data_IF_163092837658
#
_entry.id   IF_163092837658
#
_cell.length_a   1.000
_cell.length_b   1.000
_cell.length_c   1.000
_cell.angle_alpha   90.00
_cell.angle_beta   90.00
_cell.angle_gamma   90.00
#
_symmetry.space_group_name_H-M   'P 1'
#
loop_
_entity.id
_entity.type
_entity.pdbx_description
1 polymer ?
#
# COMPACT_ATOMS: atom_id res chain seq x y z
N UNK A 1 18.58 32.33 38.85
CA UNK A 1 18.03 31.30 37.81
C UNK A 1 16.44 31.33 38.14
N UNK A 2 15.61 32.12 37.11
CA UNK A 2 14.32 32.60 37.03
C UNK A 2 13.37 30.94 36.86
N UNK A 3 12.30 30.82 37.50
CA UNK A 3 11.15 29.53 37.08
C UNK A 3 11.19 29.63 35.40
N UNK A 4 10.94 30.40 35.12
CA UNK A 4 11.24 31.00 33.41
C UNK A 4 12.26 30.12 32.62
N UNK A 5 13.27 30.35 33.46
CA UNK A 5 14.51 29.67 32.73
C UNK A 5 14.29 28.28 32.48
N UNK A 6 14.41 27.60 33.62
CA UNK A 6 13.55 26.05 34.14
C UNK A 6 12.91 25.91 32.65
N UNK A 7 11.45 26.46 32.88
CA UNK A 7 10.63 25.67 31.91
C UNK A 7 10.94 25.96 30.43
N UNK A 8 11.88 27.14 30.04
CA UNK A 8 12.53 26.97 28.81
C UNK A 8 13.23 26.01 28.55
N UNK A 9 14.37 25.30 29.49
CA UNK A 9 15.22 24.59 29.68
C UNK A 9 14.74 22.86 29.35
N UNK A 10 13.41 22.74 30.18
CA UNK A 10 12.67 21.49 29.73
C UNK A 10 12.30 21.54 28.32
N UNK A 11 11.05 22.13 27.83
CA UNK A 11 11.05 22.55 26.24
C UNK A 11 12.43 22.62 25.69
N UNK A 12 13.20 23.02 25.95
CA UNK A 12 15.02 22.42 24.91
C UNK A 12 15.06 21.24 25.06
N UNK A 13 15.14 20.60 25.98
CA UNK A 13 15.08 19.42 26.23
C UNK A 13 14.34 18.14 25.35
N UNK A 14 13.23 18.86 25.69
CA UNK A 14 12.03 17.69 25.17
C UNK A 14 12.04 17.63 23.80
N UNK A 15 12.23 18.41 22.89
CA UNK A 15 12.36 18.70 21.44
C UNK A 15 13.83 18.36 21.10
N UNK A 16 14.85 18.08 21.89
CA UNK A 16 16.17 17.87 21.74
C UNK A 16 16.23 16.50 21.23
N UNK A 17 15.09 15.88 22.08
CA UNK A 17 15.18 14.29 22.45
C UNK A 17 13.87 13.64 21.48
N UNK A 18 12.55 14.59 21.64
CA UNK A 18 11.59 13.79 20.19
C UNK A 18 12.73 14.13 18.77
N UNK A 19 13.86 14.87 18.71
CA UNK A 19 14.39 14.93 16.96
C UNK A 19 15.65 14.04 17.01
N UNK A 20 15.93 13.35 18.55
CA UNK A 20 16.44 12.33 18.58
C UNK A 20 16.35 11.03 18.26
N UNK A 21 14.77 10.98 18.45
CA UNK A 21 13.73 9.96 18.20
C UNK A 21 13.19 9.56 16.65
N UNK A 22 13.62 10.78 15.70
CA UNK A 22 13.52 10.34 14.40
C UNK A 22 14.80 10.12 13.90
N UNK A 23 15.35 8.28 14.56
CA UNK A 23 15.86 7.67 13.99
C UNK A 23 16.08 7.38 12.33
N UNK A 24 17.53 7.46 12.34
CA UNK A 24 18.16 7.30 10.51
C UNK A 24 17.18 6.11 10.23
N UNK A 25 16.40 6.58 8.69
CA UNK A 25 15.64 5.81 8.43
C UNK A 25 16.82 4.86 8.07
N UNK A 26 16.04 3.47 8.59
CA UNK A 26 16.96 2.61 7.43
C UNK A 26 16.65 2.38 5.92
N UNK A 27 18.16 2.78 5.10
CA UNK A 27 18.20 3.70 3.81
C UNK A 27 18.11 2.25 3.67
N UNK A 28 16.92 1.27 3.11
CA UNK A 28 17.31 0.16 2.43
C UNK A 28 17.22 0.89 0.98
N UNK A 29 18.30 -0.15 0.16
CA UNK A 29 19.00 0.54 -0.80
C UNK A 29 17.71 -0.77 -1.58
N UNK A 30 16.79 0.33 -2.77
CA UNK A 30 15.75 0.02 -3.42
C UNK A 30 16.28 -0.96 -4.69
N UNK A 31 15.70 -2.34 -4.46
CA UNK A 31 16.12 -3.22 -5.46
C UNK A 31 15.56 -2.70 -6.31
N UNK A 32 16.04 -2.09 -7.62
CA UNK A 32 15.35 -1.76 -8.61
C UNK A 32 15.09 -3.01 -9.41
N UNK A 33 13.62 -3.11 -9.30
CA UNK A 33 13.07 -4.07 -10.33
C UNK A 33 13.62 -4.13 -11.70
N UNK A 34 13.88 -5.22 -12.34
CA UNK A 34 14.67 -5.56 -13.49
C UNK A 34 13.68 -5.14 -14.57
N UNK A 35 12.34 -5.07 -14.30
CA UNK A 35 11.02 -4.87 -15.08
C UNK A 35 10.50 -3.81 -14.47
N UNK A 36 10.78 -3.35 -14.08
CA UNK A 36 9.98 -1.58 -13.63
C UNK A 36 9.52 -0.62 -14.67
N UNK A 37 10.41 -1.12 -15.68
CA UNK A 37 10.01 -0.29 -17.18
C UNK A 37 8.68 -0.76 -17.95
N UNK A 38 8.82 -1.75 -18.22
CA UNK A 38 7.65 -2.96 -18.52
C UNK A 38 6.36 -2.45 -17.85
N UNK A 39 6.95 -2.75 -16.48
CA UNK A 39 5.15 -2.73 -15.45
C UNK A 39 4.47 -1.58 -15.76
N UNK A 40 5.73 0.07 -15.94
CA UNK A 40 5.37 1.22 -15.71
C UNK A 40 4.16 1.56 -17.55
N UNK A 41 4.80 0.80 -17.94
CA UNK A 41 4.13 0.66 -19.77
C UNK A 41 2.80 -0.27 -19.42
N UNK A 42 2.99 -1.15 -18.98
CA UNK A 42 1.54 -2.08 -19.15
C UNK A 42 0.41 -1.26 -18.10
N UNK A 43 1.32 -0.71 -16.79
CA UNK A 43 0.10 0.21 -16.10
C UNK A 43 -0.26 1.59 -17.24
N UNK A 44 0.31 2.19 -17.65
CA UNK A 44 -0.15 3.52 -18.48
C UNK A 44 -1.15 2.90 -19.84
N UNK A 45 -1.11 1.75 -19.75
CA UNK A 45 -1.81 0.91 -21.49
C UNK A 45 -3.47 0.62 -20.78
N UNK A 46 -3.30 0.17 -19.68
CA UNK A 46 -4.06 -0.30 -18.69
C UNK A 46 -5.36 1.31 -18.17
N UNK A 47 -4.72 2.03 -17.81
CA UNK A 47 -5.26 3.37 -17.01
C UNK A 47 -5.37 4.06 -18.45
N UNK A 48 -5.28 3.89 -19.48
CA UNK A 48 -5.77 4.25 -21.17
C UNK A 48 -6.77 3.37 -21.38
N UNK A 49 -6.82 2.01 -21.45
CA UNK A 49 -8.04 1.05 -21.84
C UNK A 49 -9.10 1.19 -20.66
N UNK A 50 -8.84 1.54 -19.77
CA UNK A 50 -9.91 1.43 -18.30
C UNK A 50 -10.81 3.42 -18.76
N UNK A 51 -9.33 4.32 -19.09
CA UNK A 51 -10.55 5.33 -19.08
C UNK A 51 -11.21 5.99 -20.15
N UNK A 52 -11.13 4.68 -21.28
CA UNK A 52 -11.81 4.57 -22.78
C UNK A 52 -13.13 3.89 -22.17
N UNK A 53 -13.20 2.97 -21.54
CA UNK A 53 -14.34 2.05 -20.98
C UNK A 53 -14.84 1.77 -19.85
N UNK A 54 -14.22 2.61 -18.96
CA UNK A 54 -14.96 2.44 -17.22
C UNK A 54 -14.33 3.71 -16.06
N UNK A 55 -15.29 4.82 -16.77
CA UNK A 55 -15.93 5.58 -15.52
C UNK A 55 -17.57 5.00 -15.41
N UNK A 56 -17.87 4.06 -16.00
CA UNK A 56 -19.60 3.82 -16.28
C UNK A 56 -19.59 2.44 -15.45
N UNK A 57 -18.90 1.82 -15.73
CA UNK A 57 -19.53 -0.33 -15.18
C UNK A 57 -18.92 -0.52 -14.14
N UNK A 58 -17.72 -0.01 -13.06
CA UNK A 58 -17.39 -0.48 -11.72
C UNK A 58 -18.36 -0.91 -10.74
N UNK A 59 -19.11 -0.53 -11.15
CA UNK A 59 -20.89 -1.25 -10.41
C UNK A 59 -21.47 -2.49 -11.11
N UNK A 60 -21.14 -3.00 -12.38
CA UNK A 60 -22.48 -3.97 -12.89
C UNK A 60 -21.39 -5.28 -13.87
N UNK A 61 -20.14 -4.97 -14.12
CA UNK A 61 -18.88 -6.13 -14.58
C UNK A 61 -18.39 -6.65 -13.59
N UNK A 62 -18.54 -7.60 -12.77
CA UNK A 62 -18.18 -8.49 -11.39
C UNK A 62 -16.54 -8.80 -11.39
N UNK A 63 -15.28 -9.11 -10.88
CA UNK A 63 -14.32 -8.23 -10.50
C UNK A 63 -13.49 -9.75 -11.90
N UNK A 64 -14.18 -10.64 -12.47
CA UNK A 64 -14.05 -11.81 -12.97
C UNK A 64 -13.82 -11.26 -14.23
N UNK A 65 -14.66 -10.56 -15.29
CA UNK A 65 -14.28 -9.92 -15.98
C UNK A 65 -13.58 -8.75 -16.44
N UNK A 66 -13.37 -7.65 -15.78
CA UNK A 66 -11.81 -7.24 -15.54
C UNK A 66 -11.00 -7.70 -15.04
N UNK A 67 -10.61 -8.67 -14.60
CA UNK A 67 -9.54 -9.68 -14.16
C UNK A 67 -8.89 -10.22 -15.94
N UNK A 68 -10.01 -10.83 -17.10
CA UNK A 68 -9.83 -11.39 -17.99
C UNK A 68 -9.69 -10.53 -19.13
N UNK A 69 -10.09 -8.92 -19.16
CA UNK A 69 -9.40 -7.81 -20.07
C UNK A 69 -7.94 -7.32 -19.59
N UNK A 70 -7.60 -7.28 -18.07
CA UNK A 70 -6.71 -7.02 -18.25
C UNK A 70 -5.17 -7.96 -18.08
N UNK A 71 -5.80 -9.26 -18.06
CA UNK A 71 -4.71 -10.21 -18.49
C UNK A 71 -4.09 -10.47 -20.12
N UNK A 72 -5.68 -10.02 -20.46
CA UNK A 72 -5.55 -10.01 -22.32
C UNK A 72 -4.65 -8.71 -22.71
N UNK A 73 -4.47 -7.81 -21.74
CA UNK A 73 -3.35 -6.52 -22.03
C UNK A 73 -2.28 -6.54 -21.60
N UNK A 74 -1.92 -7.22 -20.48
CA UNK A 74 -0.55 -7.58 -19.68
C UNK A 74 -0.29 -8.60 -20.68
N UNK A 75 -0.67 -9.95 -21.22
CA UNK A 75 -0.32 -10.93 -22.41
C UNK A 75 0.21 -10.18 -23.85
N UNK A 76 -0.87 -8.79 -24.50
CA UNK A 76 -0.42 -8.33 -25.51
C UNK A 76 0.95 -7.65 -25.00
N UNK A 77 1.00 -6.58 -24.47
CA UNK A 77 2.38 -6.07 -24.42
C UNK A 77 3.48 -6.46 -24.00
N UNK A 78 3.51 -7.87 -23.24
CA UNK A 78 4.35 -8.87 -22.68
C UNK A 78 5.24 -9.65 -24.15
N UNK A 79 4.08 -9.77 -25.21
CA UNK A 79 4.43 -10.56 -26.43
C UNK A 79 5.26 -9.13 -27.58
N UNK A 80 4.55 -8.58 -27.71
CA UNK A 80 4.99 -7.10 -28.36
C UNK A 80 6.40 -6.77 -27.68
N UNK A 81 7.03 -6.81 -26.37
CA UNK A 81 7.90 -5.87 -25.95
C UNK A 81 8.98 -7.24 -25.55
N UNK A 82 8.65 -7.98 -24.59
CA UNK A 82 9.16 -9.33 -24.22
C UNK A 82 9.32 -10.66 -24.13
N UNK A 83 10.08 -11.07 -25.49
CA UNK A 83 9.88 -12.04 -26.35
C UNK A 83 10.87 -13.01 -25.76
N UNK A 84 11.59 -12.47 -24.58
CA UNK A 84 12.59 -13.46 -24.26
C UNK A 84 12.54 -13.53 -22.73
N UNK A 85 11.70 -12.75 -21.84
CA UNK A 85 11.01 -12.93 -20.98
C UNK A 85 10.55 -14.37 -20.52
N UNK A 86 10.98 -15.56 -19.55
CA UNK A 86 10.43 -16.85 -19.51
C UNK A 86 9.09 -16.78 -18.72
N UNK A 87 8.69 -17.85 -19.04
CA UNK A 87 7.45 -17.75 -18.58
C UNK A 87 6.60 -17.93 -16.77
N UNK A 88 7.68 -18.31 -15.96
CA UNK A 88 8.14 -17.66 -14.63
C UNK A 88 7.40 -16.55 -14.36
N UNK A 89 8.63 -15.49 -15.48
CA UNK A 89 8.86 -14.28 -14.73
C UNK A 89 7.48 -13.80 -15.15
N UNK A 90 7.32 -13.56 -16.44
CA UNK A 90 5.67 -13.32 -16.94
C UNK A 90 4.62 -13.46 -16.18
N UNK A 91 4.34 -14.88 -15.58
CA UNK A 91 3.07 -15.13 -14.51
C UNK A 91 3.39 -14.34 -13.64
N UNK A 92 4.77 -14.09 -13.07
CA UNK A 92 5.16 -13.04 -11.89
C UNK A 92 4.67 -11.94 -12.35
N UNK A 93 5.14 -10.78 -13.30
CA UNK A 93 4.85 -9.47 -13.74
C UNK A 93 3.30 -9.81 -13.44
N UNK A 94 2.39 -10.63 -14.48
CA UNK A 94 1.55 -10.38 -14.56
C UNK A 94 0.38 -10.45 -13.11
N UNK A 95 0.74 -11.55 -12.24
CA UNK A 95 0.39 -11.34 -11.00
C UNK A 95 0.63 -10.00 -9.90
N UNK A 96 1.93 -9.55 -9.88
CA UNK A 96 2.13 -7.97 -9.77
C UNK A 96 1.38 -7.25 -10.32
N UNK A 97 0.89 -6.70 -11.16
CA UNK A 97 0.09 -6.10 -11.64
C UNK A 97 -0.78 -6.04 -11.19
N UNK A 98 -1.93 -7.54 -11.65
CA UNK A 98 -3.30 -7.29 -11.48
C UNK A 98 -3.24 -7.06 -9.65
N UNK A 99 -2.64 -7.62 -9.12
CA UNK A 99 -2.71 -7.01 -7.51
C UNK A 99 -2.71 -5.64 -7.40
N UNK A 100 -1.77 -4.90 -8.11
CA UNK A 100 -1.60 -3.53 -8.50
C UNK A 100 -2.47 -2.80 -9.17
N UNK A 101 -3.37 -3.33 -9.83
CA UNK A 101 -5.09 -2.82 -10.39
C UNK A 101 -6.19 -3.08 -10.08
N UNK A 102 -6.12 -4.11 -9.69
CA UNK A 102 -7.35 -4.91 -8.92
C UNK A 102 -6.93 -4.98 -7.11
N UNK A 103 -6.34 -5.69 -7.10
CA UNK A 103 -6.20 -5.71 -5.50
C UNK A 103 -5.16 -4.30 -4.68
N UNK A 104 -4.97 -4.72 -3.63
CA UNK A 104 -4.63 -3.42 -2.30
C UNK A 104 -2.54 -3.53 -2.69
N UNK A 105 -2.27 -3.22 -4.33
CA UNK A 105 -0.96 -3.12 -4.38
C UNK A 105 -0.15 -4.50 -3.61
N UNK A 106 0.88 -3.86 -3.35
CA UNK A 106 2.11 -4.60 -2.90
C UNK A 106 2.17 -5.53 -1.31
N UNK A 107 0.98 -4.74 -0.92
CA UNK A 107 0.39 -5.76 0.22
C UNK A 107 -0.62 -6.89 -0.17
N UNK A 108 -1.31 -6.32 -1.24
CA UNK A 108 -2.00 -7.90 -1.58
C UNK A 108 -1.19 -9.27 -0.77
N UNK A 109 -0.11 -10.13 -1.13
CA UNK A 109 -0.07 -11.44 -0.98
C UNK A 109 0.12 -11.39 0.85
N UNK A 110 0.40 -10.24 1.61
CA UNK A 110 0.33 -10.39 3.01
C UNK A 110 -1.11 -10.66 3.81
N UNK A 111 -2.03 -9.94 2.76
CA UNK A 111 -3.69 -9.83 2.98
C UNK A 111 -4.02 -11.15 3.00
N UNK A 112 -3.78 -11.77 2.07
CA UNK A 112 -4.04 -13.42 1.89
C UNK A 112 -2.75 -14.18 2.83
N UNK A 113 -2.18 -13.95 3.27
CA UNK A 113 -1.20 -14.63 4.11
C UNK A 113 -1.69 -15.25 5.73
N UNK A 114 -2.79 -16.32 6.24
CA UNK A 114 -2.99 -16.72 7.47
C UNK A 114 -2.66 -16.41 8.22
N UNK A 115 -1.11 -16.53 8.31
CA UNK A 115 0.30 -16.59 9.47
C UNK A 115 -0.25 -14.78 9.95
N UNK A 116 -0.34 -13.77 8.78
CA UNK A 116 0.01 -12.34 9.36
C UNK A 116 -1.62 -11.81 10.37
N UNK A 117 -1.85 -11.42 11.33
CA UNK A 117 -2.62 -10.81 12.11
C UNK A 117 -2.97 -9.41 11.68
N UNK A 118 -1.37 -8.75 11.93
CA UNK A 118 -1.68 -7.17 11.68
C UNK A 118 -0.62 -6.93 10.46
N UNK A 119 -0.83 -5.57 9.33
CA UNK A 119 0.06 -5.21 8.52
C UNK A 119 -0.07 -3.42 8.84
N UNK A 120 1.33 -2.79 8.54
CA UNK A 120 1.41 -1.82 9.05
C UNK A 120 1.81 -1.04 8.18
N UNK A 121 1.70 -0.17 7.49
CA UNK A 121 2.69 1.16 5.97
C UNK A 121 2.78 1.57 6.90
N UNK A 122 4.12 2.05 7.37
CA UNK A 122 4.66 3.39 7.76
C UNK A 122 5.20 4.21 6.51
N UNK A 123 4.76 4.40 5.48
CA UNK A 123 5.73 4.81 4.13
C UNK A 123 5.98 3.83 3.11
N UNK A 124 6.68 4.25 2.19
CA UNK A 124 6.63 3.54 0.77
C UNK A 124 7.52 1.84 1.30
N UNK A 125 8.85 2.46 2.06
CA UNK A 125 9.80 1.80 2.52
C UNK A 125 9.72 0.85 3.76
N UNK A 126 8.40 0.96 4.24
CA UNK A 126 8.45 0.38 5.70
C UNK A 126 7.01 -0.59 6.13
N UNK A 127 7.04 -1.24 5.31
CA UNK A 127 6.16 -2.43 5.56
C UNK A 127 6.25 -3.47 6.59
N UNK A 128 5.79 -3.46 7.92
CA UNK A 128 5.90 -4.48 9.08
C UNK A 128 4.48 -5.26 8.60
N UNK A 129 4.80 -6.47 9.21
CA UNK A 129 3.56 -7.53 10.06
C UNK A 129 4.04 -8.24 10.88
N UNK A 130 2.65 -8.09 11.58
CA UNK A 130 2.29 -8.90 12.92
C UNK A 130 2.24 -10.42 12.83
N UNK A 131 3.61 -11.03 12.68
CA UNK A 131 3.40 -13.19 12.91
C UNK A 131 3.35 -13.66 14.00
N UNK A 132 2.40 -14.53 14.20
CA UNK A 132 2.48 -14.85 15.77
C UNK A 132 3.01 -14.48 17.14
N UNK A 133 2.67 -13.15 16.86
CA UNK A 133 2.58 -11.65 18.05
C UNK A 133 3.96 -11.19 18.13
N UNK A 134 4.51 -11.46 17.16
CA UNK A 134 5.55 -10.65 16.47
C UNK A 134 5.82 -9.55 15.40
N UNK A 135 5.80 -8.32 16.07
CA UNK A 135 6.62 -7.55 14.54
C UNK A 135 7.65 -7.81 13.73
N UNK A 136 7.33 -7.82 12.79
CA UNK A 136 8.88 -8.20 11.47
C UNK A 136 8.22 -7.41 10.49
N UNK A 137 9.85 -6.77 10.06
CA UNK A 137 9.84 -6.06 8.75
C UNK A 137 9.42 -6.81 7.46
N UNK A 138 9.01 -6.72 6.32
CA UNK A 138 8.57 -7.27 5.04
C UNK A 138 9.38 -6.86 4.08
N UNK A 139 9.49 -7.85 3.32
CA UNK A 139 10.16 -7.45 1.61
C UNK A 139 9.50 -6.55 0.76
N UNK A 140 7.68 -6.59 1.42
CA UNK A 140 7.17 -5.44 0.68
C UNK A 140 7.81 -4.00 0.54
N UNK A 141 7.63 -3.24 -0.57
CA UNK A 141 7.74 -2.02 -0.64
C UNK A 141 6.92 -1.44 -1.53
N UNK A 142 6.82 0.03 -1.31
CA UNK A 142 5.51 0.43 -2.50
C UNK A 142 6.57 1.31 -3.10
N UNK A 143 6.09 1.99 -4.40
CA UNK A 143 7.11 2.49 -5.18
C UNK A 143 7.40 4.16 -4.76
N UNK A 144 6.66 4.72 -3.84
CA UNK A 144 6.39 6.07 -3.66
C UNK A 144 5.46 6.47 -2.35
N UNK A 145 5.27 7.58 -1.74
CA UNK A 145 4.40 7.98 -1.24
C UNK A 145 2.85 7.75 -1.69
N UNK A 146 2.54 8.30 -3.42
CA UNK A 146 1.47 8.45 -4.19
C UNK A 146 1.08 7.16 -4.26
N UNK A 147 1.88 5.85 -4.24
CA UNK A 147 1.57 4.49 -4.39
C UNK A 147 0.90 4.34 -2.96
N UNK A 148 1.34 4.58 -2.36
CA UNK A 148 0.61 4.58 -0.57
C UNK A 148 -1.01 5.07 -0.79
N UNK A 149 -1.01 6.60 -1.00
CA UNK A 149 -1.88 7.09 -0.82
C UNK A 149 -3.30 6.32 -2.40
N UNK A 150 -2.47 6.22 -3.19
CA UNK A 150 -4.10 5.03 -3.94
C UNK A 150 -4.34 4.32 -3.48
N UNK A 151 -3.28 3.24 -3.11
CA UNK A 151 -3.54 2.47 -2.54
C UNK A 151 -4.77 2.68 -0.95
N UNK A 152 -4.53 3.28 -0.58
CA UNK A 152 -5.58 3.97 0.78
C UNK A 152 -6.74 4.25 -0.09
N UNK A 153 -6.62 5.44 -1.10
CA UNK A 153 -8.19 5.86 -2.03
C UNK A 153 -8.56 4.32 -2.73
N UNK A 154 -8.07 2.99 -2.60
CA UNK A 154 -8.62 2.08 -3.01
C UNK A 154 -9.41 1.25 -2.12
N UNK A 155 -8.67 1.52 -0.87
CA UNK A 155 -8.97 0.59 0.26
C UNK A 155 -10.50 0.93 0.83
N UNK A 156 -10.69 2.89 0.64
CA UNK A 156 -11.45 3.42 1.12
C UNK A 156 -13.18 3.85 0.20
N UNK A 157 -12.98 3.51 -1.20
CA UNK A 157 -13.81 4.24 -1.97
C UNK A 157 -15.02 3.30 -1.48
N UNK A 158 -14.64 1.74 -1.90
CA UNK A 158 -15.62 1.10 -1.52
C UNK A 158 -16.46 0.29 -0.48
N UNK A 159 -16.08 1.13 0.85
CA UNK A 159 -16.66 1.32 2.02
C UNK A 159 -17.65 2.60 1.68
N UNK A 160 -17.71 3.67 0.95
CA UNK A 160 -18.44 4.48 0.86
C UNK A 160 -17.80 5.77 2.21
N UNK A 161 -16.06 5.36 2.07
CA UNK A 161 -15.45 6.85 2.86
C UNK A 161 -14.65 7.58 1.72
N UNK A 162 -14.42 8.61 2.68
CA UNK A 162 -13.69 9.83 1.77
C UNK A 162 -11.95 9.79 3.03
N UNK A 163 -10.70 10.40 2.11
CA UNK A 163 -9.99 10.64 2.77
C UNK A 163 -9.29 11.49 1.33
N UNK A 164 -9.28 13.09 2.26
CA UNK A 164 -8.58 13.71 1.63
C UNK A 164 -7.87 14.90 2.71
N UNK A 165 -7.22 16.20 1.89
CA UNK A 165 -6.39 16.87 2.99
C UNK A 165 -7.24 17.50 4.15
N UNK A 166 -9.35 17.56 3.92
CA UNK A 166 -9.88 18.12 5.08
C UNK A 166 -10.21 17.21 5.76
N UNK A 167 -10.26 15.80 5.26
CA UNK A 167 -10.55 15.07 6.55
C UNK A 167 -9.19 13.51 6.08
N UNK A 168 -8.27 14.11 7.12
CA UNK A 168 -6.96 13.37 6.20
C UNK A 168 -6.74 11.82 7.06
N UNK A 169 -7.82 11.61 8.08
CA UNK A 169 -8.22 10.04 8.50
C UNK A 169 -9.44 9.59 8.59
N UNK A 170 -8.96 8.43 8.27
CA UNK A 170 -10.43 7.06 8.02
C UNK A 170 -10.17 5.94 9.33
N UNK A 171 -11.30 5.62 9.95
CA UNK A 171 -11.44 4.18 10.51
C UNK A 171 -12.70 3.39 9.76
N UNK A 172 -12.53 1.69 9.36
CA UNK A 172 -13.33 1.52 8.44
C UNK A 172 -13.08 -0.19 8.46
N UNK A 173 -14.23 -0.67 8.56
CA UNK A 173 -14.02 -1.91 8.55
C UNK A 173 -14.39 -2.79 6.80
N UNK A 174 -13.44 -3.56 6.52
CA UNK A 174 -13.17 -4.50 5.18
C UNK A 174 -14.72 -5.42 5.44
N UNK A 175 -15.01 -5.97 4.02
CA UNK A 175 -16.20 -6.86 3.74
C UNK A 175 -15.68 -8.64 4.29
N UNK A 176 -14.79 -8.53 4.69
CA UNK A 176 -13.88 -9.63 5.50
C UNK A 176 -14.22 -9.41 6.82
N UNK A 177 -14.37 -8.61 7.39
CA UNK A 177 -14.45 -7.91 9.02
C UNK A 177 -13.32 -7.27 9.16
N UNK A 178 -12.31 -7.32 8.57
CA UNK A 178 -11.30 -6.60 9.20
C UNK A 178 -11.02 -5.01 9.25
N UNK A 179 -10.09 -4.31 10.04
CA UNK A 179 -10.23 -3.11 10.01
C UNK A 179 -9.46 -2.66 9.98
N UNK A 180 -9.46 -1.58 9.07
CA UNK A 180 -8.75 -0.54 8.44
C UNK A 180 -8.00 1.19 8.94
N UNK A 181 -7.58 1.38 9.59
CA UNK A 181 -6.92 2.55 9.92
C UNK A 181 -6.15 3.40 8.58
N UNK A 182 -6.02 4.44 8.13
CA UNK A 182 -5.49 5.64 7.40
C UNK A 182 -5.28 6.68 8.03
N UNK A 183 -4.11 7.19 7.54
CA UNK A 183 -3.59 8.61 8.14
C UNK A 183 -3.03 9.28 6.72
N UNK A 184 -3.25 10.29 6.56
CA UNK A 184 -2.74 10.93 5.20
C UNK A 184 -1.81 12.63 5.82
N UNK A 185 -1.20 12.97 4.75
CA UNK A 185 -0.73 14.22 5.18
C UNK A 185 -1.83 15.17 5.15
N UNK A 186 -1.61 16.43 5.84
CA UNK A 186 -0.57 16.98 7.07
C UNK A 186 -0.80 16.40 7.99
N UNK A 187 -1.80 15.02 8.64
CA UNK A 187 -1.34 14.72 9.89
C UNK A 187 -0.49 13.34 10.19
N UNK A 188 -0.32 12.97 9.11
CA UNK A 188 0.97 11.89 8.75
C UNK A 188 2.29 12.68 8.67
N UNK A 189 3.19 13.11 9.25
CA UNK A 189 4.09 13.97 9.36
C UNK A 189 5.45 13.32 8.44
N UNK A 190 5.24 12.02 8.77
CA UNK A 190 6.75 11.20 7.56
C UNK A 190 5.94 10.35 6.75
N UNK A 191 5.00 10.74 5.95
CA UNK A 191 4.28 10.51 5.05
C UNK A 191 2.88 9.44 5.15
N UNK A 192 2.10 8.67 4.00
CA UNK A 192 0.53 8.28 4.33
C UNK A 192 1.03 6.80 5.10
N UNK A 193 0.52 6.55 5.89
CA UNK A 193 0.11 5.26 6.97
C UNK A 193 -1.03 4.25 6.53
N UNK A 194 -0.51 3.39 6.89
CA UNK A 194 -2.46 2.54 7.17
C UNK A 194 -1.99 1.48 8.07
N UNK A 195 -3.08 0.98 9.03
CA UNK A 195 -2.75 0.19 9.85
C UNK A 195 -4.17 -1.44 9.31
N UNK A 196 -3.47 -2.44 9.10
CA UNK A 196 -5.22 -3.21 8.60
C UNK A 196 -4.81 -4.71 9.45
N UNK A 197 -5.58 -4.17 10.46
CA UNK A 197 -5.64 -5.67 11.48
C UNK A 197 -6.45 -6.44 11.01
N UNK A 198 -6.12 -7.99 10.51
CA UNK A 198 -7.54 -8.83 10.15
C UNK A 198 -8.34 -9.37 11.36
N UNK A 199 -9.07 -10.15 10.79
CA UNK A 199 -10.09 -10.45 11.28
C UNK A 199 -9.59 -11.74 11.62
N UNK A 200 -9.38 -12.56 12.55
CA UNK A 200 -9.13 -14.05 13.12
C UNK A 200 -10.08 -15.07 12.83
N UNK A 201 -10.08 -15.34 11.65
CA UNK A 201 -10.89 -16.91 11.17
C UNK A 201 -11.30 -17.66 13.19
N UNK A 202 -10.34 -17.55 13.82
CA UNK A 202 -10.01 -18.53 14.96
C UNK A 202 -10.49 -18.02 16.10
N UNK A 203 -11.58 -17.88 16.91
CA UNK A 203 -12.01 -17.24 18.27
C UNK A 203 -11.45 -18.07 18.81
N UNK A 204 -10.77 -16.62 19.84
CA UNK A 204 -9.83 -17.15 21.55
C UNK A 204 -10.59 -17.99 21.99
N UNK A 205 -10.48 -19.20 22.25
CA UNK A 205 -11.49 -20.16 23.09
C UNK A 205 -10.22 -20.33 24.87
#
# INVERSE_FOLDING_TARGET
>A
MSLLERLQKEKGSEVQDIKALRGKRPHMEQKEDPFADIKSKIHSKIIEEIKTEAFKNLEEDGDENLQKQINEIIESVLNEESAYIPKNERSKIASDIIDETIGFGPINPLIHDPTVSEIMVNGPDMVYVEKKGKLVLSDVTFKDEQHVMHVIEKIVAPLGRRIDESSPMVDARLPNGSRVNAIIPPLALNGPTITIRKFSDKPFT
#
